data_IF_297261662235
#
_entry.id   IF_297261662235
#
_cell.length_a   1.000
_cell.length_b   1.000
_cell.length_c   1.000
_cell.angle_alpha   90.00
_cell.angle_beta   90.00
_cell.angle_gamma   90.00
#
_symmetry.space_group_name_H-M   'P 1'
#
loop_
_entity.id
_entity.type
_entity.pdbx_description
1 polymer ?
#
# COMPACT_ATOMS: atom_id res chain seq x y z
N UNK A 1 63.59 -19.47 36.78
CA UNK A 1 64.26 -19.73 35.09
C UNK A 1 63.82 -18.95 34.31
N UNK A 2 64.45 -17.62 34.05
CA UNK A 2 64.43 -16.39 33.50
C UNK A 2 65.08 -16.91 32.15
N UNK A 3 65.49 -16.07 31.10
CA UNK A 3 64.47 -14.93 30.61
C UNK A 3 65.11 -14.88 29.30
N UNK A 4 64.35 -14.30 27.99
CA UNK A 4 64.61 -13.82 26.93
C UNK A 4 63.72 -12.31 26.55
N UNK A 5 64.07 -11.30 27.03
CA UNK A 5 64.33 -9.98 26.09
C UNK A 5 64.48 -10.32 24.73
N UNK A 6 63.97 -10.05 23.67
CA UNK A 6 64.43 -8.91 22.42
C UNK A 6 63.68 -8.04 21.63
N UNK A 7 63.73 -6.43 22.46
CA UNK A 7 64.24 -5.01 21.46
C UNK A 7 63.99 -5.05 20.17
N UNK A 8 63.07 -4.33 20.10
CA UNK A 8 63.30 -3.26 19.34
C UNK A 8 63.67 -2.84 18.13
N UNK A 9 62.92 -2.74 17.14
CA UNK A 9 63.17 -1.49 16.12
C UNK A 9 62.00 -0.91 15.40
N UNK A 10 61.66 0.73 15.67
CA UNK A 10 61.40 1.21 15.21
C UNK A 10 62.51 1.34 13.32
N UNK A 11 61.86 2.04 12.16
CA UNK A 11 61.98 3.32 11.51
C UNK A 11 60.95 3.63 11.57
N UNK A 12 60.69 4.99 11.07
CA UNK A 12 61.09 5.99 10.24
C UNK A 12 60.21 6.32 8.89
N UNK A 13 59.07 7.13 9.05
CA UNK A 13 58.90 8.80 8.55
C UNK A 13 59.03 8.07 6.81
N UNK A 14 57.41 8.04 6.32
CA UNK A 14 57.12 8.52 4.95
C UNK A 14 55.96 9.32 4.99
N UNK A 15 56.39 11.07 5.27
CA UNK A 15 54.83 11.40 4.66
C UNK A 15 54.27 11.09 3.02
N UNK A 16 53.36 10.69 3.01
CA UNK A 16 52.61 10.42 1.80
C UNK A 16 51.56 11.53 1.64
N UNK A 17 51.12 12.51 0.86
CA UNK A 17 49.91 12.90 0.99
C UNK A 17 49.26 12.34 0.39
N UNK A 18 47.84 11.93 0.39
CA UNK A 18 46.96 11.67 -0.61
C UNK A 18 45.82 12.35 0.31
N UNK A 19 45.27 13.39 -1.34
CA UNK A 19 43.84 13.66 -1.21
C UNK A 19 43.00 13.39 -1.37
N UNK A 20 41.80 12.97 -0.52
CA UNK A 20 40.99 12.29 -0.26
C UNK A 20 39.86 12.84 -1.24
N UNK A 21 39.97 12.89 -2.39
CA UNK A 21 38.99 12.90 -3.06
C UNK A 21 37.20 12.62 -2.35
N UNK A 22 36.77 13.57 -2.11
CA UNK A 22 35.56 12.90 -1.39
C UNK A 22 34.88 12.01 -2.43
N UNK A 23 34.52 11.10 -3.29
CA UNK A 23 33.90 10.64 -4.33
C UNK A 23 32.34 10.65 -3.48
N UNK A 24 31.04 11.73 -4.00
CA UNK A 24 29.78 11.25 -3.61
C UNK A 24 29.34 10.01 -3.82
N UNK A 25 29.19 9.06 -3.07
CA UNK A 25 28.49 7.85 -3.81
C UNK A 25 27.15 8.17 -4.13
N UNK A 26 26.54 7.97 -4.93
CA UNK A 26 25.10 8.16 -5.57
C UNK A 26 24.58 6.65 -4.08
N UNK A 27 23.41 7.18 -3.16
CA UNK A 27 22.83 6.41 -2.21
C UNK A 27 21.93 6.01 -3.21
N UNK A 28 22.31 4.69 -3.03
CA UNK A 28 21.07 3.98 -4.31
C UNK A 28 19.30 4.09 -2.92
N UNK A 29 18.83 4.35 -4.55
CA UNK A 29 17.14 4.48 -3.84
C UNK A 29 16.84 3.12 -3.56
N UNK A 30 16.49 3.02 -2.18
CA UNK A 30 15.33 1.37 -1.84
C UNK A 30 14.92 1.64 -3.04
N UNK A 31 14.42 0.52 -3.28
CA UNK A 31 13.81 -0.18 -4.18
C UNK A 31 12.36 -0.36 -3.57
N UNK A 32 11.22 0.46 -3.88
CA UNK A 32 9.88 -0.21 -3.46
C UNK A 32 9.85 -1.61 -3.14
N UNK A 33 9.56 -1.97 -1.73
CA UNK A 33 9.52 -3.11 -1.18
C UNK A 33 8.86 -3.59 -1.55
N UNK A 34 8.59 -4.95 -2.19
CA UNK A 34 7.33 -6.12 -3.13
C UNK A 34 6.05 -5.50 -2.26
N UNK A 35 5.23 -5.63 -2.85
CA UNK A 35 4.02 -5.74 -2.15
C UNK A 35 3.48 -6.72 -1.17
N UNK A 36 3.50 -6.29 -0.02
CA UNK A 36 3.35 -7.38 1.22
C UNK A 36 2.01 -8.40 0.57
N UNK A 37 2.15 -9.54 0.66
CA UNK A 37 0.97 -10.07 -0.52
C UNK A 37 0.23 -10.73 0.94
N UNK A 38 -0.97 -9.16 0.22
CA UNK A 38 -1.70 -9.22 1.57
C UNK A 38 -2.52 -10.92 2.10
N UNK A 39 -2.72 -11.31 2.98
CA UNK A 39 -3.54 -12.17 3.69
C UNK A 39 -5.05 -12.89 2.97
N UNK A 40 -5.53 -11.39 2.42
CA UNK A 40 -6.83 -10.89 1.94
C UNK A 40 -7.05 -11.24 0.72
N UNK A 41 -8.04 -11.51 -0.06
CA UNK A 41 -8.57 -11.37 -1.72
C UNK A 41 -9.73 -9.96 -1.29
N UNK A 42 -9.70 -8.91 -2.35
CA UNK A 42 -10.76 -7.96 -2.33
C UNK A 42 -11.02 -7.93 -3.82
N UNK A 43 -12.39 -8.32 -4.08
CA UNK A 43 -13.08 -7.46 -5.26
C UNK A 43 -14.36 -6.97 -5.10
N UNK A 44 -14.42 -6.06 -6.45
CA UNK A 44 -15.96 -5.35 -6.21
C UNK A 44 -16.50 -5.27 -7.49
N UNK A 45 -17.68 -4.91 -6.89
CA UNK A 45 -19.01 -4.93 -8.10
C UNK A 45 -19.46 -3.72 -7.93
N UNK A 46 -19.92 -2.83 -8.75
CA UNK A 46 -20.65 -1.48 -9.01
C UNK A 46 -22.19 -2.21 -9.54
N UNK A 47 -23.15 -1.43 -9.39
CA UNK A 47 -24.16 -1.54 -10.02
C UNK A 47 -24.58 0.40 -9.87
N UNK A 48 -24.77 1.00 -11.10
CA UNK A 48 -24.77 0.26 -12.39
C UNK A 48 -23.10 0.14 -12.83
N UNK A 49 -22.60 -0.88 -13.56
CA UNK A 49 -21.18 -1.41 -14.10
C UNK A 49 -20.83 0.04 -14.59
N UNK A 50 -21.31 1.00 -15.10
CA UNK A 50 -20.92 2.55 -15.62
C UNK A 50 -22.01 3.50 -14.32
N UNK A 51 -21.06 4.11 -13.69
CA UNK A 51 -22.15 4.87 -12.70
C UNK A 51 -21.72 6.30 -13.06
N UNK A 52 -23.48 7.18 -13.09
CA UNK A 52 -23.10 8.24 -13.55
C UNK A 52 -22.96 9.41 -12.28
N UNK A 53 -22.69 10.56 -12.81
CA UNK A 53 -22.33 11.89 -11.90
C UNK A 53 -23.73 12.04 -10.90
N UNK A 54 -23.59 12.00 -9.51
CA UNK A 54 -24.75 12.34 -8.71
C UNK A 54 -25.76 11.21 -8.73
N UNK A 55 -25.61 9.91 -9.31
CA UNK A 55 -26.75 9.12 -8.90
C UNK A 55 -25.98 8.03 -8.36
N UNK A 56 -26.74 7.05 -7.41
CA UNK A 56 -26.71 6.68 -6.66
C UNK A 56 -26.21 5.18 -7.46
N UNK A 57 -24.70 4.78 -6.92
CA UNK A 57 -23.86 3.73 -7.16
C UNK A 57 -23.79 2.75 -5.99
N UNK A 58 -24.36 1.43 -5.95
CA UNK A 58 -23.98 0.22 -5.00
C UNK A 58 -22.89 -0.55 -5.54
N UNK A 59 -22.28 -0.24 -4.14
CA UNK A 59 -20.99 -1.11 -3.82
C UNK A 59 -21.37 -2.43 -3.43
N UNK A 60 -20.97 -3.86 -4.05
CA UNK A 60 -20.65 -5.28 -3.64
C UNK A 60 -19.10 -5.29 -3.36
N UNK A 61 -18.44 -5.70 -2.52
CA UNK A 61 -17.35 -5.78 -2.27
C UNK A 61 -17.46 -7.55 -2.07
N UNK A 62 -16.29 -8.06 -2.35
CA UNK A 62 -16.16 -9.74 -1.78
C UNK A 62 -14.97 -9.88 -1.25
N UNK A 63 -14.96 -9.80 0.26
CA UNK A 63 -13.55 -10.35 1.11
C UNK A 63 -13.21 -11.76 1.60
N UNK A 64 -12.26 -12.39 0.66
CA UNK A 64 -11.43 -13.71 1.20
C UNK A 64 -10.36 -13.58 1.53
N UNK A 65 -10.00 -14.95 1.64
CA UNK A 65 -8.62 -15.15 2.21
C UNK A 65 -7.91 -15.88 1.06
N UNK A 66 -6.78 -16.49 1.34
CA UNK A 66 -5.45 -16.93 0.01
C UNK A 66 -6.27 -18.22 -0.30
N UNK A 67 -7.11 -18.83 0.91
CA UNK A 67 -7.41 -20.36 0.11
C UNK A 67 -9.17 -20.22 -0.16
N UNK A 68 -9.40 -18.58 -0.58
CA UNK A 68 -10.46 -18.63 -1.43
C UNK A 68 -11.74 -18.41 -0.03
N UNK A 69 -11.62 -18.67 0.93
CA UNK A 69 -12.90 -18.70 2.03
C UNK A 69 -12.99 -17.74 1.95
N UNK A 70 -14.72 -17.08 2.37
CA UNK A 70 -15.03 -15.74 2.75
C UNK A 70 -14.91 -15.12 3.94
N UNK A 71 -14.83 -13.97 3.93
CA UNK A 71 -14.49 -13.47 5.40
C UNK A 71 -15.51 -12.35 5.67
N UNK A 72 -15.68 -12.98 7.04
CA UNK A 72 -17.41 -12.72 7.26
C UNK A 72 -17.21 -11.63 8.11
N UNK A 73 -15.87 -11.40 8.96
CA UNK A 73 -15.90 -10.23 10.06
C UNK A 73 -14.95 -9.32 9.53
N UNK A 74 -14.78 -8.92 8.57
CA UNK A 74 -13.81 -7.64 8.09
C UNK A 74 -14.60 -6.33 8.53
N UNK A 75 -13.94 -5.60 8.36
CA UNK A 75 -14.12 -3.88 8.51
C UNK A 75 -13.60 -3.35 6.98
N UNK A 76 -15.17 -3.56 5.90
CA UNK A 76 -15.04 -2.84 4.56
C UNK A 76 -15.30 -1.36 4.76
N UNK A 77 -14.48 -0.38 4.24
CA UNK A 77 -14.48 0.56 3.32
C UNK A 77 -13.70 0.79 2.17
N UNK A 78 -15.28 1.79 1.60
CA UNK A 78 -14.48 2.35 0.30
C UNK A 78 -14.58 4.07 0.21
N UNK A 79 -13.35 4.12 -0.29
CA UNK A 79 -12.80 5.60 -0.64
C UNK A 79 -13.03 5.76 -1.65
N UNK A 80 -14.00 7.09 -2.39
CA UNK A 80 -14.04 7.40 -3.66
C UNK A 80 -12.89 8.72 -3.88
N UNK A 81 -12.05 8.77 -4.98
CA UNK A 81 -10.94 9.71 -5.24
C UNK A 81 -10.72 9.59 -6.64
N UNK A 82 -10.38 11.19 -7.02
CA UNK A 82 -10.05 11.31 -8.63
C UNK A 82 -8.44 11.57 -7.99
N UNK A 83 -7.50 11.12 -8.79
CA UNK A 83 -5.99 10.87 -8.79
C UNK A 83 -5.69 12.20 -9.26
N UNK A 84 -6.46 13.24 -9.81
CA UNK A 84 -5.75 14.47 -9.97
C UNK A 84 -6.31 15.60 -9.22
N UNK A 85 -7.29 15.24 -8.28
CA UNK A 85 -7.70 16.45 -7.58
C UNK A 85 -8.20 15.86 -6.33
N UNK A 86 -7.37 16.62 -5.19
CA UNK A 86 -8.09 16.36 -3.58
C UNK A 86 -9.23 16.95 -2.93
N UNK A 87 -10.32 16.24 -3.17
CA UNK A 87 -11.62 15.56 -2.85
C UNK A 87 -12.64 15.87 -1.35
N UNK A 88 -11.00 15.98 -0.59
CA UNK A 88 -11.29 15.10 0.97
C UNK A 88 -11.76 13.78 1.05
N UNK A 89 -12.08 13.75 1.75
CA UNK A 89 -12.39 11.96 2.24
C UNK A 89 -13.73 11.55 1.50
N UNK A 90 -14.10 11.06 0.76
CA UNK A 90 -15.36 10.65 0.39
C UNK A 90 -15.24 8.97 0.64
N UNK A 91 -16.16 8.77 1.94
CA UNK A 91 -15.96 7.42 2.42
C UNK A 91 -17.25 6.99 2.24
N UNK A 92 -17.31 5.43 2.05
CA UNK A 92 -18.57 4.35 2.07
C UNK A 92 -18.32 3.50 2.85
N UNK A 93 -19.25 3.46 3.69
CA UNK A 93 -19.27 2.55 4.96
C UNK A 93 -20.04 1.33 4.35
N UNK A 94 -19.05 0.49 4.39
CA UNK A 94 -19.50 -1.28 4.14
C UNK A 94 -20.71 -1.77 4.79
N UNK A 95 -21.71 -2.16 4.69
CA UNK A 95 -22.57 -3.33 5.83
C UNK A 95 -21.71 -4.89 5.61
N UNK A 96 -21.59 -5.53 6.60
CA UNK A 96 -22.01 -7.16 6.13
C UNK A 96 -22.86 -7.63 5.68
N UNK A 97 -23.08 -8.08 4.71
CA UNK A 97 -24.67 -9.28 3.66
C UNK A 97 -24.21 -10.42 4.45
N UNK A 98 -24.32 -11.33 3.36
CA UNK A 98 -23.93 -12.87 3.13
C UNK A 98 -22.63 -12.96 3.41
N UNK A 99 -22.02 -14.05 4.14
CA UNK A 99 -20.34 -14.47 4.10
C UNK A 99 -19.31 -14.17 3.00
N UNK A 100 -18.56 -13.11 3.27
CA UNK A 100 -17.83 -12.71 2.84
C UNK A 100 -18.27 -11.25 2.27
N UNK A 101 -19.58 -10.99 1.74
CA UNK A 101 -19.82 -10.09 1.06
C UNK A 101 -20.63 -8.72 2.01
N UNK A 102 -19.59 -7.60 1.21
CA UNK A 102 -20.15 -6.09 1.98
C UNK A 102 -20.46 -5.24 1.07
N UNK A 103 -22.07 -4.58 1.70
CA UNK A 103 -22.57 -4.17 0.60
C UNK A 103 -22.69 -2.31 1.10
N UNK A 104 -22.42 -0.99 0.73
CA UNK A 104 -22.48 -0.08 0.60
C UNK A 104 -23.07 0.98 -0.70
N UNK A 105 -23.86 1.88 -0.32
CA UNK A 105 -24.18 2.87 -1.43
C UNK A 105 -23.25 4.35 -1.58
N UNK A 106 -22.60 5.00 -2.03
CA UNK A 106 -22.05 6.05 -2.53
C UNK A 106 -22.55 6.71 -3.70
N UNK A 107 -21.82 7.96 -4.08
CA UNK A 107 -22.36 8.64 -5.22
C UNK A 107 -21.05 9.21 -5.49
N UNK A 108 -21.09 8.89 -7.03
CA UNK A 108 -19.34 10.37 -7.33
C UNK A 108 -20.17 11.97 -7.65
N UNK A 109 -19.46 12.43 -7.33
CA UNK A 109 -19.91 13.83 -7.77
C UNK A 109 -19.80 14.66 -8.87
N UNK A 110 -18.78 14.38 -9.08
CA UNK A 110 -18.39 14.83 -10.54
C UNK A 110 -18.21 13.35 -11.88
N UNK A 111 -18.36 13.85 -13.27
CA UNK A 111 -17.78 12.95 -14.34
C UNK A 111 -16.26 12.82 -14.21
N UNK A 112 -15.65 11.68 -14.80
CA UNK A 112 -14.51 11.66 -15.25
C UNK A 112 -13.80 10.26 -14.64
N UNK A 113 -12.54 10.15 -14.48
CA UNK A 113 -11.72 8.89 -13.77
C UNK A 113 -11.69 9.12 -12.34
N UNK A 114 -11.98 8.13 -11.69
CA UNK A 114 -11.80 8.11 -10.16
C UNK A 114 -11.51 6.65 -9.92
N UNK A 115 -10.79 6.77 -8.76
CA UNK A 115 -10.07 5.45 -7.75
C UNK A 115 -11.03 5.18 -6.66
N UNK A 116 -11.39 3.66 -6.70
CA UNK A 116 -12.62 3.59 -5.95
C UNK A 116 -11.40 2.77 -5.05
N UNK A 117 -11.06 2.78 -3.54
CA UNK A 117 -10.32 2.65 -2.86
C UNK A 117 -11.01 1.60 -1.69
N UNK A 118 -10.77 -0.13 -1.99
CA UNK A 118 -11.33 -0.96 -1.05
C UNK A 118 -10.55 -0.62 -0.06
N UNK A 119 -10.38 -0.67 1.41
CA UNK A 119 -9.71 -1.40 2.28
C UNK A 119 -10.54 -2.09 2.88
N UNK A 120 -10.30 -3.58 3.10
CA UNK A 120 -10.63 -4.47 4.25
C UNK A 120 -9.84 -5.22 4.83
N UNK A 121 -9.96 -4.81 6.09
CA UNK A 121 -9.33 -5.03 8.00
C UNK A 121 -10.04 -6.43 8.67
N UNK A 122 -9.35 -7.46 9.00
CA UNK A 122 -9.72 -8.55 9.92
C UNK A 122 -8.56 -8.72 11.08
N UNK A 123 -8.53 -8.39 11.80
CA UNK A 123 -7.82 -8.58 13.17
C UNK A 123 -6.48 -7.47 12.97
N UNK A 124 -5.14 -8.11 12.61
CA UNK A 124 -3.97 -7.62 12.34
C UNK A 124 -3.74 -8.06 10.70
N UNK A 125 -4.56 -8.35 10.06
CA UNK A 125 -4.85 -8.59 8.49
C UNK A 125 -5.26 -7.28 8.07
N UNK A 126 -4.56 -6.92 6.70
CA UNK A 126 -5.33 -5.61 6.15
C UNK A 126 -5.12 -6.07 4.61
N UNK A 127 -6.20 -5.60 3.52
CA UNK A 127 -5.76 -5.70 2.52
C UNK A 127 -6.36 -4.02 1.75
N UNK A 128 -5.86 -3.44 0.85
CA UNK A 128 -6.43 -2.41 0.19
C UNK A 128 -6.23 -2.64 -1.24
N UNK A 129 -6.71 -2.18 -2.05
CA UNK A 129 -7.43 -2.19 -3.29
C UNK A 129 -8.13 -1.19 -4.46
N UNK A 130 -7.29 -0.78 -5.39
CA UNK A 130 -7.74 -0.05 -5.98
C UNK A 130 -8.20 -0.10 -7.35
N UNK A 131 -9.89 0.61 -7.71
CA UNK A 131 -10.88 -0.55 -8.69
C UNK A 131 -10.66 1.29 -9.17
N UNK A 132 -9.80 1.22 -10.71
CA UNK A 132 -10.68 2.55 -11.72
C UNK A 132 -12.12 2.51 -12.29
N UNK A 133 -12.27 3.70 -12.13
CA UNK A 133 -13.74 3.72 -12.47
C UNK A 133 -13.96 5.04 -13.24
N UNK A 134 -14.57 4.64 -14.41
CA UNK A 134 -15.00 6.29 -15.50
C UNK A 134 -16.71 6.51 -15.03
N UNK A 135 -16.71 7.48 -14.42
CA UNK A 135 -18.18 8.39 -14.21
C UNK A 135 -18.51 8.69 -15.47
N UNK A 136 -19.35 8.89 -15.92
CA UNK A 136 -20.46 9.50 -16.84
C UNK A 136 -21.16 10.60 -16.19
#
# INVERSE_FOLDING_TARGET
MAPSTFLLRLPRIGACGLLFLAGCAPHPSPAPAPPLSSPLKISLQMTPPKPKQLDPTHFTAQVRDRSGKPISSAIVTVNLAMPTMDMGRNAVLMNAGEPGQYRGTGRFTMAGSWGVTVTATKGKDRATQIFPVEVQ
#
